data_IF_493495402489
#
_entry.id   IF_493495402489
#
_cell.length_a   1.000
_cell.length_b   1.000
_cell.length_c   1.000
_cell.angle_alpha   90.00
_cell.angle_beta   90.00
_cell.angle_gamma   90.00
#
_symmetry.space_group_name_H-M   'P 1'
#
loop_
_entity.id
_entity.type
_entity.pdbx_description
1 polymer ?
#
# COMPACT_ATOMS: atom_id res chain seq x y z
N UNK A 1 -5.70 18.78 7.78
CA UNK A 1 -6.29 16.85 7.30
C UNK A 1 -5.18 16.25 7.39
N UNK A 2 -5.32 14.97 7.89
CA UNK A 2 -4.23 13.41 7.55
C UNK A 2 -4.46 13.01 6.27
N UNK A 3 -3.50 12.42 5.24
CA UNK A 3 -3.50 11.98 4.40
C UNK A 3 -2.86 11.45 3.68
N UNK A 4 -3.33 10.08 3.47
CA UNK A 4 -2.61 8.95 2.30
C UNK A 4 -2.13 9.36 1.09
N UNK A 5 -1.63 10.10 0.61
CA UNK A 5 -1.66 10.58 -0.82
C UNK A 5 -0.25 11.70 -0.87
N UNK A 6 0.37 11.33 -2.15
CA UNK A 6 1.43 12.24 -2.84
C UNK A 6 0.91 13.48 -2.46
N UNK A 7 1.71 14.48 -2.38
CA UNK A 7 2.13 15.94 -2.22
C UNK A 7 0.09 16.34 -3.39
N UNK A 8 -0.58 17.06 -2.71
CA UNK A 8 -1.48 17.66 -3.38
C UNK A 8 -1.53 19.34 -3.15
N UNK A 9 -1.66 19.77 -4.36
CA UNK A 9 -1.83 21.49 -4.78
C UNK A 9 -1.43 22.26 -4.08
N UNK A 10 -0.73 23.22 -4.58
CA UNK A 10 0.50 24.28 -4.20
C UNK A 10 -0.60 25.38 -3.00
N UNK A 11 -2.13 24.79 -2.65
CA UNK A 11 -2.89 25.82 -1.92
C UNK A 11 -2.57 25.73 0.06
N UNK A 12 -1.78 24.01 -0.21
CA UNK A 12 -1.39 23.44 0.89
C UNK A 12 -0.05 22.92 1.42
N UNK A 13 -0.17 23.07 2.77
CA UNK A 13 1.55 22.63 2.94
C UNK A 13 1.41 21.24 3.49
N UNK A 14 2.32 20.95 2.78
CA UNK A 14 2.37 19.24 2.66
C UNK A 14 3.42 18.46 4.58
N UNK A 15 2.97 18.31 4.86
CA UNK A 15 4.09 17.64 6.51
C UNK A 15 4.35 16.32 6.63
N UNK A 16 5.03 15.58 5.76
CA UNK A 16 5.32 14.61 6.18
C UNK A 16 5.28 13.51 7.84
N UNK A 17 4.51 12.41 8.40
CA UNK A 17 4.35 11.89 9.45
C UNK A 17 5.12 11.07 9.79
N UNK A 18 4.98 9.94 8.27
CA UNK A 18 5.29 8.44 8.57
C UNK A 18 5.41 8.27 6.67
N UNK A 19 5.74 6.93 7.17
CA UNK A 19 6.39 6.40 5.94
C UNK A 19 4.66 4.83 6.25
N UNK A 20 3.85 4.15 5.62
CA UNK A 20 3.33 2.85 4.97
C UNK A 20 4.09 1.99 4.33
N UNK A 21 4.80 0.94 4.86
CA UNK A 21 5.36 0.67 4.44
C UNK A 21 4.45 -0.38 3.75
N UNK A 22 4.45 -0.52 2.02
CA UNK A 22 3.33 -1.69 1.46
C UNK A 22 4.24 -2.84 1.26
N UNK A 23 3.23 -3.94 0.95
CA UNK A 23 3.70 -5.28 0.99
C UNK A 23 3.52 -5.95 0.11
N UNK A 24 3.72 -6.89 -1.03
CA UNK A 24 3.34 -7.51 -1.91
C UNK A 24 2.99 -8.91 -1.34
N UNK A 25 1.58 -9.68 -1.31
CA UNK A 25 1.45 -10.74 -0.46
C UNK A 25 0.15 -11.34 -1.36
N UNK A 26 -0.18 -12.81 -0.92
CA UNK A 26 -1.25 -13.29 -1.31
C UNK A 26 -1.55 -14.67 -0.52
N UNK A 27 -2.61 -15.50 -0.60
CA UNK A 27 -2.69 -16.49 0.23
C UNK A 27 -2.35 -18.01 -0.61
N UNK A 28 -1.72 -18.42 0.41
CA UNK A 28 -1.24 -20.33 0.00
C UNK A 28 -2.22 -20.66 -0.66
N UNK A 29 -3.71 -20.80 -0.89
CA UNK A 29 -4.44 -21.01 -1.83
C UNK A 29 -4.39 -20.84 -2.97
N UNK A 30 -3.74 -19.45 -3.01
CA UNK A 30 -3.56 -19.18 -4.48
C UNK A 30 -2.40 -19.63 -5.37
N UNK A 31 -1.36 -20.26 -4.49
CA UNK A 31 -0.59 -20.74 -5.51
C UNK A 31 -0.59 -22.24 -5.09
N UNK A 32 -1.84 -23.13 -5.00
CA UNK A 32 -2.06 -24.29 -5.11
C UNK A 32 -1.90 -24.64 -6.66
N UNK A 33 -2.16 -24.09 -7.89
CA UNK A 33 -2.19 -24.27 -9.14
C UNK A 33 -1.18 -23.83 -9.82
N UNK A 34 -0.03 -22.45 -9.22
CA UNK A 34 0.39 -21.75 -9.94
C UNK A 34 1.78 -21.65 -9.31
N UNK A 35 2.85 -21.66 -9.87
CA UNK A 35 4.11 -21.87 -9.30
C UNK A 35 4.41 -20.70 -7.87
N UNK A 36 4.78 -21.19 -6.99
CA UNK A 36 5.34 -20.71 -5.60
C UNK A 36 6.23 -19.57 -5.99
N UNK A 37 7.04 -20.10 -6.79
CA UNK A 37 8.46 -18.89 -7.07
C UNK A 37 7.83 -17.94 -8.12
N UNK A 38 7.63 -17.33 -7.38
CA UNK A 38 7.00 -15.61 -8.16
C UNK A 38 8.34 -14.90 -8.21
N UNK A 39 8.53 -14.33 -9.63
CA UNK A 39 9.71 -13.56 -10.22
C UNK A 39 9.17 -12.41 -10.93
N UNK A 40 9.66 -11.07 -10.80
CA UNK A 40 9.07 -10.16 -11.86
C UNK A 40 8.72 -10.41 -13.15
N UNK A 41 9.59 -11.71 -13.82
CA UNK A 41 9.11 -12.15 -15.05
C UNK A 41 7.92 -12.22 -15.34
N UNK A 42 7.41 -13.31 -14.18
CA UNK A 42 6.43 -14.26 -14.64
C UNK A 42 5.32 -13.52 -13.64
N UNK A 43 5.40 -12.34 -13.35
CA UNK A 43 3.90 -11.73 -12.94
C UNK A 43 2.59 -11.93 -13.99
N UNK A 44 3.25 -11.56 -15.50
CA UNK A 44 2.75 -11.65 -16.32
C UNK A 44 1.58 -12.47 -16.86
N UNK A 45 1.74 -13.94 -15.80
CA UNK A 45 1.03 -15.40 -15.62
C UNK A 45 0.15 -15.07 -14.45
N UNK A 46 0.23 -14.33 -13.61
CA UNK A 46 -0.28 -14.43 -12.65
C UNK A 46 -1.48 -13.19 -12.54
N UNK A 47 -2.56 -13.02 -11.23
CA UNK A 47 -3.45 -11.97 -11.44
C UNK A 47 -3.00 -10.83 -10.38
N UNK A 48 -3.44 -9.49 -10.41
CA UNK A 48 -3.31 -8.71 -8.98
C UNK A 48 -4.77 -8.52 -9.31
N UNK A 49 -5.28 -8.24 -8.19
CA UNK A 49 -6.81 -7.92 -7.25
C UNK A 49 -6.39 -6.30 -7.23
N UNK A 50 -7.31 -5.38 -8.03
CA UNK A 50 -6.66 -3.65 -8.15
C UNK A 50 -7.31 -3.06 -7.13
N UNK A 51 -6.87 -2.16 -6.25
CA UNK A 51 -7.44 -1.34 -5.76
C UNK A 51 -7.73 -0.19 -6.27
N UNK A 52 -8.95 0.14 -6.55
CA UNK A 52 -9.57 1.19 -6.92
C UNK A 52 -9.07 2.81 -6.52
N UNK A 53 -8.14 3.36 -7.88
CA UNK A 53 -7.57 4.91 -7.73
C UNK A 53 -8.17 5.19 -8.88
N UNK A 54 -7.84 6.79 -9.35
CA UNK A 54 -8.19 7.49 -10.18
C UNK A 54 -7.33 6.97 -11.73
N UNK A 55 -6.55 6.46 -11.31
CA UNK A 55 -5.65 6.14 -12.55
C UNK A 55 -5.89 4.71 -12.84
N UNK A 56 -7.14 4.02 -12.09
CA UNK A 56 -7.31 2.23 -12.33
C UNK A 56 -7.42 1.68 -13.44
N UNK A 57 -6.74 2.53 -15.10
CA UNK A 57 -7.74 2.02 -16.33
C UNK A 57 -6.60 0.84 -16.53
N UNK A 58 -5.52 0.38 -15.93
CA UNK A 58 -4.44 -0.51 -16.31
C UNK A 58 -4.02 -1.24 -14.54
N UNK A 59 -4.53 -2.61 -14.58
CA UNK A 59 -3.77 -3.57 -14.10
C UNK A 59 -2.54 -3.69 -14.12
N UNK A 60 -2.00 -2.77 -12.96
CA UNK A 60 0.07 -2.77 -13.14
C UNK A 60 0.51 -3.11 -11.51
N UNK A 61 1.33 -4.06 -11.33
CA UNK A 61 1.97 -4.16 -10.32
C UNK A 61 3.19 -3.73 -9.93
N UNK A 62 3.30 -2.72 -9.21
CA UNK A 62 4.54 -1.39 -9.18
C UNK A 62 5.56 -2.16 -8.43
N UNK A 63 6.68 -1.91 -8.54
CA UNK A 63 7.94 -2.14 -7.28
C UNK A 63 9.18 -1.15 -7.81
N UNK A 64 9.54 -0.93 -6.73
CA UNK A 64 10.58 0.39 -6.34
C UNK A 64 12.17 -0.45 -6.63
N UNK A 65 12.74 -0.10 -7.67
CA UNK A 65 14.33 -0.74 -7.80
C UNK A 65 14.90 0.54 -8.20
N UNK A 66 16.37 0.83 -7.75
CA UNK A 66 17.19 1.59 -8.33
C UNK A 66 16.90 3.39 -8.51
N UNK A 67 16.64 3.29 -7.58
CA UNK A 67 16.10 4.89 -7.03
C UNK A 67 14.20 5.21 -8.05
N UNK A 68 14.11 4.22 -8.87
CA UNK A 68 12.76 3.87 -9.41
C UNK A 68 11.72 3.19 -10.04
N UNK A 69 10.24 3.62 -9.84
CA UNK A 69 9.23 2.95 -9.81
C UNK A 69 8.99 1.97 -11.12
N UNK A 70 9.42 0.86 -11.05
CA UNK A 70 8.75 -0.27 -12.37
C UNK A 70 7.22 -0.45 -12.39
N UNK A 71 7.07 -0.73 -13.17
CA UNK A 71 5.19 -1.68 -13.15
C UNK A 71 5.53 -2.53 -14.53
N UNK A 72 4.68 -3.44 -13.85
CA UNK A 72 4.39 -4.78 -14.74
C UNK A 72 2.70 -5.00 -15.07
N UNK A 73 2.45 -4.96 -16.22
CA UNK A 73 1.23 -5.22 -16.85
C UNK A 73 0.79 -6.95 -16.40
N UNK A 74 -0.52 -7.00 -15.39
CA UNK A 74 -0.94 -8.14 -15.17
C UNK A 74 -2.47 -8.16 -15.62
N UNK A 75 -2.37 -9.52 -15.21
CA UNK A 75 -3.54 -9.65 -15.50
C UNK A 75 -4.89 -9.28 -13.86
N UNK A 76 -6.09 -9.02 -13.90
CA UNK A 76 -6.72 -8.73 -13.09
C UNK A 76 -8.51 -9.52 -13.39
N UNK A 77 -8.98 -9.76 -12.14
CA UNK A 77 -10.47 -10.35 -12.15
C UNK A 77 -11.05 -9.39 -11.57
N UNK A 78 -10.40 -8.59 -10.70
CA UNK A 78 -11.55 -8.02 -9.74
C UNK A 78 -10.98 -6.47 -9.32
N UNK A 79 -11.74 -4.95 -9.18
CA UNK A 79 -11.31 -3.83 -8.93
C UNK A 79 -12.17 -3.86 -7.41
N UNK A 80 -11.39 -3.11 -6.50
CA UNK A 80 -12.35 -3.45 -5.24
C UNK A 80 -11.82 -1.72 -4.79
N UNK A 81 -12.52 -0.86 -3.62
CA UNK A 81 -12.62 -0.01 -3.34
C UNK A 81 -12.39 0.71 -1.57
N UNK A 82 -12.35 -0.99 -0.97
CA UNK A 82 -12.56 -0.61 0.34
C UNK A 82 -11.23 -1.75 0.37
N UNK A 83 -10.27 -2.23 1.74
CA UNK A 83 -9.59 -2.54 2.19
C UNK A 83 -10.17 -4.26 2.87
N UNK A 84 -11.07 -3.81 2.88
CA UNK A 84 -11.69 -5.42 3.82
C UNK A 84 -11.78 -6.28 2.84
N UNK A 85 -12.02 -5.73 1.84
CA UNK A 85 -12.63 -6.56 0.71
C UNK A 85 -11.52 -6.98 -0.05
N UNK A 86 -10.80 -6.07 -0.50
CA UNK A 86 -9.18 -6.16 -1.26
C UNK A 86 -8.88 -7.43 -0.24
N UNK A 87 -8.52 -7.37 0.91
CA UNK A 87 -7.74 -8.42 1.51
C UNK A 87 -8.49 -9.63 1.94
N UNK A 88 -10.11 -9.96 2.09
CA UNK A 88 -10.86 -10.68 1.37
C UNK A 88 -11.04 -11.74 0.30
N UNK A 89 -10.81 -10.98 -0.37
CA UNK A 89 -9.97 -11.59 -2.29
C UNK A 89 -8.63 -12.66 -2.32
N UNK A 90 -7.84 -11.70 -1.42
CA UNK A 90 -6.65 -12.41 -1.69
C UNK A 90 -6.58 -13.32 -0.61
N UNK A 91 -6.98 -13.46 0.43
CA UNK A 91 -7.61 -14.91 1.07
C UNK A 91 -8.48 -15.73 0.56
N UNK A 92 -9.06 -15.42 -0.45
CA UNK A 92 -10.37 -16.40 -1.03
C UNK A 92 -9.44 -17.05 -2.62
N UNK A 93 -8.02 -16.47 -2.26
CA UNK A 93 -7.49 -17.04 -3.25
C UNK A 93 -7.63 -16.56 -5.14
N UNK A 94 -7.66 -15.03 -4.79
CA UNK A 94 -8.54 -14.58 -6.09
C UNK A 94 -7.09 -14.12 -6.71
N UNK A 95 -5.79 -13.41 -6.27
CA UNK A 95 -4.95 -12.90 -6.53
C UNK A 95 -3.99 -12.48 -5.84
N UNK A 96 -2.56 -11.33 -6.10
CA UNK A 96 -1.94 -11.00 -5.67
C UNK A 96 -2.12 -9.71 -5.42
N UNK A 97 -1.84 -8.89 -3.34
CA UNK A 97 -2.16 -7.68 -3.58
C UNK A 97 -0.99 -7.32 -2.97
N UNK A 98 -1.10 -5.61 -2.99
CA UNK A 98 -0.26 -4.74 -2.79
C UNK A 98 -1.09 -3.55 -1.63
N UNK A 99 -0.80 -4.13 -0.26
CA UNK A 99 -1.32 -3.89 1.04
C UNK A 99 -0.20 -3.18 1.46
N UNK A 100 -0.80 -2.24 2.44
CA UNK A 100 0.06 -1.79 4.06
C UNK A 100 0.20 -2.46 4.97
N UNK A 101 1.45 -2.93 5.30
CA UNK A 101 2.14 -4.36 5.93
C UNK A 101 0.87 -4.68 7.71
N UNK A 102 0.25 -3.70 8.35
CA UNK A 102 -0.02 -3.47 9.22
C UNK A 102 -1.72 -4.11 8.53
N UNK A 103 -2.15 -3.75 8.08
CA UNK A 103 -3.69 -4.32 7.37
C UNK A 103 -3.76 -5.88 7.70
N UNK A 104 -2.53 -6.45 7.40
CA UNK A 104 -2.49 -7.91 7.13
C UNK A 104 -1.31 -8.73 8.17
N UNK A 105 -0.87 -7.94 9.15
CA UNK A 105 0.15 -8.06 9.86
C UNK A 105 -0.05 -9.49 10.28
N UNK A 106 -1.11 -9.58 11.05
CA UNK A 106 -1.62 -11.03 11.96
C UNK A 106 -1.95 -11.96 10.73
N UNK A 107 -1.99 -12.04 9.79
CA UNK A 107 -2.28 -13.26 8.67
C UNK A 107 -1.55 -13.12 8.19
N UNK A 108 -0.01 -12.38 8.19
CA UNK A 108 1.00 -12.95 8.11
C UNK A 108 1.70 -13.71 8.73
N UNK A 109 1.99 -13.74 10.06
CA UNK A 109 2.34 -14.07 11.22
C UNK A 109 1.38 -15.17 11.27
N UNK A 110 0.78 -15.57 11.09
CA UNK A 110 -0.36 -16.46 11.18
C UNK A 110 0.29 -17.87 9.90
N UNK A 111 0.90 -17.18 8.66
CA UNK A 111 1.20 -17.81 7.52
C UNK A 111 -0.59 -17.86 6.73
N UNK A 112 -1.45 -17.62 6.82
CA UNK A 112 -2.40 -17.18 6.22
C UNK A 112 -2.03 -16.99 5.07
N UNK A 113 -1.80 -15.26 4.91
CA UNK A 113 -1.04 -14.92 4.03
C UNK A 113 0.54 -15.30 3.71
N UNK A 114 0.78 -14.97 2.24
CA UNK A 114 2.37 -14.82 2.62
C UNK A 114 2.98 -13.99 1.85
N UNK A 115 4.42 -13.36 2.65
CA UNK A 115 5.00 -12.36 1.40
C UNK A 115 5.18 -13.05 0.12
N UNK A 116 5.96 -12.45 -1.00
CA UNK A 116 6.01 -12.71 -2.20
C UNK A 116 6.95 -11.39 -2.45
N UNK A 117 8.35 -11.66 -3.51
CA UNK A 117 8.60 -10.26 -3.77
C UNK A 117 9.47 -9.56 -2.73
N UNK A 118 9.52 -10.12 -1.67
CA UNK A 118 10.58 -9.15 -0.90
C UNK A 118 11.39 -7.87 -1.39
N UNK A 119 12.30 -8.34 -2.23
CA UNK A 119 13.39 -7.75 -2.81
C UNK A 119 13.01 -6.90 -3.71
N UNK A 120 11.58 -6.78 -4.40
CA UNK A 120 10.78 -6.14 -5.18
C UNK A 120 9.81 -5.17 -4.53
N UNK A 121 10.00 -4.85 -3.63
CA UNK A 121 8.52 -4.06 -3.39
C UNK A 121 8.02 -2.65 -3.79
N UNK A 122 6.55 -2.17 -3.53
CA UNK A 122 6.19 -1.24 -4.14
C UNK A 122 6.51 0.14 -3.01
N UNK A 123 6.95 1.22 -3.17
CA UNK A 123 7.47 2.07 -2.50
C UNK A 123 6.00 2.23 -1.80
N UNK A 124 6.87 3.01 -0.36
CA UNK A 124 5.83 3.53 1.04
C UNK A 124 5.02 4.43 0.39
N UNK A 125 3.85 4.54 1.26
CA UNK A 125 3.17 5.61 1.25
C UNK A 125 3.00 6.70 2.07
N UNK A 126 3.51 7.82 1.95
CA UNK A 126 3.35 8.96 2.57
C UNK A 126 1.97 9.18 3.19
N UNK A 127 2.18 8.81 4.77
CA UNK A 127 1.52 10.10 5.56
C UNK A 127 1.47 11.25 5.73
N UNK A 128 0.64 12.04 5.68
CA UNK A 128 1.52 13.51 5.74
C UNK A 128 -0.08 14.48 6.39
N UNK A 129 0.64 15.36 7.22
CA UNK A 129 -0.80 16.79 7.58
C UNK A 129 -0.73 17.53 6.59
N UNK A 130 -2.02 17.65 5.76
CA UNK A 130 -2.38 19.14 4.71
C UNK A 130 -2.83 20.23 5.49
N UNK A 131 -2.48 21.70 5.17
CA UNK A 131 -2.75 22.48 6.35
C UNK A 131 -2.62 23.50 5.06
N UNK A 132 -3.74 24.62 5.40
CA UNK A 132 -3.37 26.10 4.15
C UNK A 132 -2.35 26.61 4.03
N UNK A 133 -1.44 26.63 3.09
CA UNK A 133 -0.98 27.44 3.03
C UNK A 133 -0.15 28.91 3.87
N UNK A 134 -1.38 29.59 3.71
CA UNK A 134 -1.42 31.44 4.18
C UNK A 134 -1.96 31.43 5.72
N UNK A 135 -2.28 30.12 6.30
CA UNK A 135 -2.34 30.38 7.89
C UNK A 135 -1.32 29.78 8.36
N UNK A 136 -0.48 31.13 9.86
CA UNK A 136 0.10 30.29 10.70
C UNK A 136 -0.48 29.47 11.40
N UNK A 137 0.32 28.58 11.62
CA UNK A 137 0.27 26.84 12.38
C UNK A 137 -0.23 27.36 14.53
N UNK A 138 -0.94 27.85 14.17
CA UNK A 138 -1.75 28.22 15.57
C UNK A 138 -1.35 27.11 16.92
N UNK A 139 -0.63 27.38 18.13
CA UNK A 139 -0.04 26.77 18.66
C UNK A 139 -1.39 25.07 19.14
N UNK A 140 -2.21 25.18 18.99
CA UNK A 140 -2.86 23.87 19.09
C UNK A 140 -3.04 22.98 18.41
N UNK A 141 -2.88 23.40 17.13
CA UNK A 141 -2.70 22.28 15.80
C UNK A 141 -0.99 21.78 15.94
N UNK A 142 0.29 22.95 16.50
CA UNK A 142 1.28 22.24 16.86
C UNK A 142 1.17 21.16 17.51
N UNK A 143 0.78 21.49 18.77
CA UNK A 143 0.48 20.41 19.52
C UNK A 143 -0.09 19.05 19.72
N UNK A 144 -1.06 19.24 19.14
CA UNK A 144 -1.92 18.04 18.32
C UNK A 144 -0.88 16.85 17.37
N UNK A 145 -0.79 17.86 16.43
CA UNK A 145 0.51 17.32 15.07
C UNK A 145 1.53 16.94 15.98
N UNK A 146 2.27 17.19 16.85
CA UNK A 146 3.36 16.34 18.07
C UNK A 146 3.08 15.20 18.75
N UNK A 147 1.25 15.31 19.73
CA UNK A 147 0.94 13.85 19.99
C UNK A 147 0.63 13.02 18.76
N UNK A 148 0.20 13.85 17.84
CA UNK A 148 -0.41 12.44 16.46
C UNK A 148 0.64 11.92 16.30
N UNK A 149 2.02 12.32 15.91
CA UNK A 149 3.01 12.17 15.45
C UNK A 149 3.53 11.23 16.39
N UNK A 150 3.14 11.32 17.57
CA UNK A 150 4.00 10.23 18.74
C UNK A 150 2.83 9.07 19.00
N UNK A 151 1.25 9.35 18.54
CA UNK A 151 0.71 8.44 19.05
C UNK A 151 1.03 7.19 17.33
N UNK A 152 0.93 7.91 16.43
CA UNK A 152 1.73 7.12 14.90
C UNK A 152 2.64 6.51 15.33
N UNK A 153 3.54 6.47 15.53
CA UNK A 153 4.81 6.22 15.69
C UNK A 153 4.74 4.55 16.57
N UNK A 154 4.31 4.32 17.52
CA UNK A 154 3.79 3.76 18.82
C UNK A 154 2.73 2.73 18.13
N UNK A 155 1.96 2.90 17.19
CA UNK A 155 1.33 2.14 16.76
C UNK A 155 1.29 1.09 15.02
N UNK A 156 2.33 1.87 14.09
CA UNK A 156 2.75 1.54 12.94
C UNK A 156 4.19 0.39 13.35
N UNK A 157 5.03 0.71 14.19
CA UNK A 157 6.07 0.17 14.56
C UNK A 157 5.75 -1.46 14.39
#
# INVERSE_FOLDING_TARGET
MVRVVDLIDSLYITKLIWELKIIDCASLSYFRQLDRAVSVSHLSKHFIINYASADSATSVFEYFLEEKTHQVKMNSLLTLNNAESYISAALSGLGIIQVPAYDVRDLIEQNILVKILENYQPQSLPISFLYPHRKQIVKPLNVFMEWFNELICSYLK
#
